data_IF_361280224968
#
_entry.id   IF_361280224968
#
_cell.length_a   1.000
_cell.length_b   1.000
_cell.length_c   1.000
_cell.angle_alpha   90.00
_cell.angle_beta   90.00
_cell.angle_gamma   90.00
#
_symmetry.space_group_name_H-M   'P 1'
#
loop_
_entity.id
_entity.type
_entity.pdbx_description
1 polymer ?
#
# COMPACT_ATOMS: atom_id res chain seq x y z
N UNK A 1 -7.00 -5.87 9.28
CA UNK A 1 -6.28 -4.67 10.38
C UNK A 1 -5.28 -4.22 9.17
N UNK A 2 -4.27 -4.63 8.13
CA UNK A 2 -3.70 -4.23 6.84
C UNK A 2 -4.46 -3.20 6.44
N UNK A 3 -5.92 -2.86 5.86
CA UNK A 3 -6.52 -1.95 5.39
C UNK A 3 -6.68 -0.88 5.97
N UNK A 4 -7.31 -1.20 6.99
CA UNK A 4 -7.59 0.05 8.35
C UNK A 4 -6.06 0.66 8.70
N UNK A 5 -5.07 -0.01 8.75
CA UNK A 5 -3.42 0.95 8.95
C UNK A 5 -3.15 1.32 7.39
N UNK A 6 -3.54 1.11 6.39
CA UNK A 6 -3.27 2.03 5.18
C UNK A 6 -4.03 3.02 4.99
N UNK A 7 -5.32 2.95 5.54
CA UNK A 7 -6.58 4.05 5.33
C UNK A 7 -5.74 5.25 6.54
N UNK A 8 -5.06 5.14 7.45
CA UNK A 8 -4.28 5.74 8.32
C UNK A 8 -3.07 6.72 7.91
N UNK A 9 -2.57 6.39 6.56
CA UNK A 9 -1.25 6.95 5.85
C UNK A 9 -1.45 8.42 5.97
N UNK A 10 -2.51 9.11 5.19
CA UNK A 10 -2.72 10.55 4.88
C UNK A 10 -2.99 10.99 6.58
N UNK A 11 -3.41 10.53 7.59
CA UNK A 11 -3.34 11.25 8.73
C UNK A 11 -1.76 11.33 9.32
N UNK A 12 -0.78 10.38 8.72
CA UNK A 12 0.19 10.23 9.45
C UNK A 12 1.28 11.48 8.70
N UNK A 13 0.81 10.85 7.23
CA UNK A 13 1.42 11.70 6.03
C UNK A 13 0.75 12.89 4.73
N UNK A 14 0.64 14.31 5.38
CA UNK A 14 -0.42 15.02 5.27
C UNK A 14 -0.38 14.54 3.57
N UNK A 15 1.00 14.60 2.95
CA UNK A 15 1.19 14.87 1.32
C UNK A 15 1.24 13.68 0.75
N UNK A 16 0.46 12.71 1.62
CA UNK A 16 -0.29 11.17 1.09
C UNK A 16 -1.71 11.19 0.57
N UNK A 17 -2.12 10.96 -0.71
CA UNK A 17 -3.34 10.56 -0.98
C UNK A 17 -3.77 9.44 -1.16
N UNK A 18 -4.70 8.47 -0.82
CA UNK A 18 -4.35 6.73 -1.48
C UNK A 18 -5.68 6.94 -2.37
N UNK A 19 -5.51 6.01 -3.41
CA UNK A 19 -6.09 5.05 -4.57
C UNK A 19 -6.61 4.03 -4.16
N UNK A 20 -6.80 3.86 -5.54
CA UNK A 20 -7.06 2.08 -5.36
C UNK A 20 -6.11 1.16 -4.75
N UNK A 21 -6.31 0.56 -3.83
CA UNK A 21 -5.65 -0.60 -3.19
C UNK A 21 -6.29 -2.11 -3.11
N UNK A 22 -5.75 -3.18 -3.33
CA UNK A 22 -6.36 -4.37 -2.60
C UNK A 22 -5.40 -5.37 -2.02
N UNK A 23 -5.89 -6.10 -1.15
CA UNK A 23 -4.74 -6.72 -0.24
C UNK A 23 -5.15 -8.34 -0.69
N UNK A 24 -3.96 -9.34 -1.29
CA UNK A 24 -3.43 -10.42 -1.35
C UNK A 24 -3.24 -10.91 -0.20
N UNK A 25 -3.58 -12.52 0.08
CA UNK A 25 -3.13 -13.07 1.28
C UNK A 25 -1.59 -13.19 1.46
N UNK A 26 -0.61 -12.91 -0.08
CA UNK A 26 0.36 -13.04 0.17
C UNK A 26 1.01 -11.91 -0.27
N UNK A 27 0.52 -10.39 -1.27
CA UNK A 27 1.27 -9.78 -1.35
C UNK A 27 -0.02 -8.04 -1.09
N UNK A 28 0.24 -6.95 -1.32
CA UNK A 28 -0.88 -5.83 -1.81
C UNK A 28 -0.44 -5.31 -2.74
N UNK A 29 -1.13 -4.66 -3.36
CA UNK A 29 -0.79 -4.00 -4.66
C UNK A 29 -1.72 -2.38 -4.44
N UNK A 30 -1.36 -1.42 -4.50
CA UNK A 30 -2.04 -0.09 -4.41
C UNK A 30 -1.50 0.96 -4.98
N UNK A 31 -1.83 1.84 -5.50
CA UNK A 31 -1.76 3.57 -6.02
C UNK A 31 -2.03 4.55 -4.32
N UNK A 32 -0.77 5.21 -4.31
CA UNK A 32 -0.56 6.23 -3.36
C UNK A 32 -0.24 7.16 -4.37
N UNK A 33 -0.72 8.90 -4.36
CA UNK A 33 -0.49 10.15 -5.15
C UNK A 33 0.19 10.76 -3.49
N UNK A 34 2.00 11.16 -4.18
CA UNK A 34 2.35 12.08 -3.31
C UNK A 34 2.17 13.70 -3.76
N UNK A 35 1.41 14.25 -3.30
CA UNK A 35 1.27 15.78 -3.19
C UNK A 35 2.23 16.41 -2.89
N UNK A 36 2.08 17.81 -3.45
CA UNK A 36 2.41 18.74 -2.73
C UNK A 36 2.21 19.39 -1.04
N UNK A 37 3.09 19.70 -0.34
CA UNK A 37 1.89 20.09 1.06
C UNK A 37 1.08 21.37 1.26
N UNK A 38 0.33 20.73 1.71
CA UNK A 38 -1.02 22.10 2.05
C UNK A 38 -0.20 22.77 3.43
N UNK A 39 0.23 23.70 2.92
CA UNK A 39 0.57 24.83 3.93
C UNK A 39 -0.27 25.05 5.21
N UNK A 40 -2.17 25.02 5.13
CA UNK A 40 -2.63 25.02 6.09
C UNK A 40 -2.68 23.59 7.43
N UNK A 41 -1.87 22.65 6.70
CA UNK A 41 -1.88 20.75 7.18
C UNK A 41 -0.54 20.82 7.17
N UNK A 42 0.43 21.34 8.10
CA UNK A 42 2.13 21.00 8.26
C UNK A 42 2.27 20.08 8.72
N UNK A 43 2.66 18.96 7.74
CA UNK A 43 3.64 17.53 8.22
C UNK A 43 4.66 17.24 7.97
N UNK A 44 5.74 16.45 7.98
CA UNK A 44 6.65 16.02 7.47
C UNK A 44 6.52 15.78 6.16
N UNK A 45 7.46 16.24 5.10
CA UNK A 45 7.32 15.65 4.04
C UNK A 45 8.21 14.17 3.98
N UNK A 46 7.62 12.77 3.74
CA UNK A 46 8.21 11.38 3.89
C UNK A 46 8.99 11.25 2.23
N UNK A 47 9.87 10.18 1.99
CA UNK A 47 10.14 9.81 1.19
C UNK A 47 9.40 8.46 1.00
N UNK A 48 8.88 7.88 -0.19
CA UNK A 48 8.41 7.24 -0.06
C UNK A 48 8.73 5.77 0.22
N UNK A 49 10.18 5.79 0.49
CA UNK A 49 10.77 4.32 1.15
C UNK A 49 10.33 4.50 2.90
N UNK A 50 9.79 5.68 3.50
CA UNK A 50 9.72 5.63 4.91
C UNK A 50 8.28 5.89 5.12
N UNK A 51 7.57 5.87 4.16
CA UNK A 51 5.67 5.46 3.59
C UNK A 51 5.58 4.48 4.29
N UNK A 52 6.32 3.47 3.30
CA UNK A 52 6.17 2.12 3.20
C UNK A 52 6.85 0.94 4.25
N UNK A 53 7.94 1.43 5.04
CA UNK A 53 8.74 1.32 6.26
C UNK A 53 7.51 1.46 7.30
N UNK A 54 6.96 2.46 7.37
CA UNK A 54 6.02 2.51 8.62
C UNK A 54 4.83 1.73 8.40
N UNK A 55 4.26 1.86 7.42
CA UNK A 55 3.07 0.77 6.77
C UNK A 55 3.29 -0.92 6.82
N UNK A 56 4.47 -1.57 6.99
CA UNK A 56 4.98 -2.27 6.75
C UNK A 56 5.61 -2.55 8.72
N UNK A 57 6.08 -1.64 8.83
CA UNK A 57 5.87 -1.60 10.65
C UNK A 57 4.69 -1.89 11.17
N UNK A 58 3.57 -0.93 11.01
CA UNK A 58 2.84 -0.89 11.65
C UNK A 58 1.34 -1.90 11.28
N UNK A 59 1.72 -2.78 10.15
CA UNK A 59 1.08 -3.91 10.21
C UNK A 59 1.37 -5.32 10.70
N UNK A 60 2.75 -5.11 10.38
CA UNK A 60 3.82 -6.45 11.21
C UNK A 60 3.25 -6.63 12.18
N UNK A 61 3.11 -5.58 13.46
CA UNK A 61 2.72 -5.38 14.69
C UNK A 61 1.34 -6.01 14.81
N UNK A 62 0.54 -5.44 14.15
CA UNK A 62 -0.90 -5.65 14.64
C UNK A 62 -0.95 -7.26 14.27
N UNK A 63 -0.58 -7.33 13.19
CA UNK A 63 -1.24 -9.19 12.62
C UNK A 63 -0.03 -9.41 13.92
N UNK A 64 0.88 -10.01 14.28
CA UNK A 64 1.47 -10.19 15.25
C UNK A 64 1.11 -10.59 16.45
N UNK A 65 0.57 -9.44 17.23
CA UNK A 65 0.12 -9.36 18.21
C UNK A 65 -1.19 -9.61 18.33
N UNK A 66 -2.56 -9.18 17.22
CA UNK A 66 -3.54 -8.83 17.39
C UNK A 66 -4.49 -10.13 16.17
N UNK A 67 -3.63 -10.33 15.43
CA UNK A 67 -4.52 -11.77 14.84
C UNK A 67 -3.41 -12.92 15.16
N UNK A 68 -2.42 -13.27 16.25
CA UNK A 68 -1.91 -14.40 16.57
C UNK A 68 -1.16 -15.32 15.43
N UNK A 69 -0.33 -14.78 14.52
CA UNK A 69 0.32 -14.72 13.31
C UNK A 69 2.34 -13.98 13.84
N UNK A 70 2.84 -14.48 14.54
CA UNK A 70 3.78 -14.68 15.26
C UNK A 70 5.31 -14.52 13.79
N UNK A 71 4.56 -15.73 13.34
CA UNK A 71 5.63 -15.47 12.05
C UNK A 71 5.32 -14.43 10.90
N UNK A 72 4.43 -13.79 10.81
CA UNK A 72 4.46 -12.74 10.00
C UNK A 72 5.52 -11.89 9.45
N UNK A 73 5.75 -11.61 8.34
CA UNK A 73 6.39 -10.94 7.81
C UNK A 73 6.19 -10.08 6.76
N UNK A 74 6.65 -8.94 6.20
CA UNK A 74 6.61 -8.20 4.96
C UNK A 74 7.67 -9.17 3.91
N UNK A 75 7.33 -9.04 2.34
CA UNK A 75 9.59 -9.95 2.05
C UNK A 75 10.05 -8.35 2.45
N UNK A 76 11.57 -8.67 1.92
CA UNK A 76 12.44 -7.14 2.21
C UNK A 76 12.02 -6.28 0.80
N UNK A 77 12.32 -4.92 0.56
CA UNK A 77 12.08 -4.19 -0.22
C UNK A 77 10.33 -4.11 -0.75
N UNK A 78 10.48 -3.41 -1.37
CA UNK A 78 8.95 -3.43 -2.39
C UNK A 78 8.82 -2.88 -3.79
N UNK A 79 7.97 -3.06 -4.93
CA UNK A 79 8.49 -2.89 -6.30
C UNK A 79 7.05 -1.49 -6.12
N UNK A 80 7.65 -0.63 -6.79
CA UNK A 80 7.50 0.79 -7.17
C UNK A 80 7.38 0.99 -8.82
N UNK A 81 6.60 2.21 -9.20
CA UNK A 81 6.88 2.83 -10.46
C UNK A 81 5.95 3.92 -10.56
N UNK A 82 6.44 5.18 -11.15
CA UNK A 82 5.73 6.37 -11.47
C UNK A 82 4.99 6.21 -12.36
N UNK A 83 3.11 6.54 -12.11
CA UNK A 83 2.40 6.97 -13.02
C UNK A 83 2.02 8.15 -13.37
N UNK A 84 2.23 8.21 -14.86
CA UNK A 84 2.71 9.92 -15.61
C UNK A 84 1.33 9.91 -16.47
N UNK A 85 0.55 9.32 -16.66
CA UNK A 85 -0.79 9.68 -17.53
C UNK A 85 -1.95 9.16 -16.95
N UNK A 86 -3.12 10.06 -17.05
CA UNK A 86 -4.53 9.38 -16.86
C UNK A 86 -5.04 8.48 -17.51
N UNK A 87 -4.73 7.76 -18.83
CA UNK A 87 -4.45 6.50 -18.98
C UNK A 87 -3.79 5.32 -18.68
N UNK A 88 -2.66 5.42 -18.09
CA UNK A 88 -2.08 5.02 -17.42
C UNK A 88 -2.11 4.41 -15.78
N UNK A 89 -3.06 5.58 -15.08
CA UNK A 89 -3.50 5.35 -13.92
C UNK A 89 -4.97 4.34 -13.89
N UNK A 90 -5.83 4.66 -14.99
CA UNK A 90 -7.12 3.80 -15.35
C UNK A 90 -6.98 2.55 -15.56
N UNK A 91 -5.58 2.13 -16.31
CA UNK A 91 -5.59 0.67 -16.15
C UNK A 91 -5.12 0.26 -15.25
N UNK A 92 -4.04 0.68 -14.63
CA UNK A 92 -3.63 -0.06 -13.33
C UNK A 92 -4.59 0.10 -11.97
N UNK A 93 -5.85 1.18 -12.13
CA UNK A 93 -6.93 0.84 -11.38
C UNK A 93 -7.42 -0.33 -11.17
N UNK A 94 -7.90 -0.69 -12.50
CA UNK A 94 -8.50 -1.85 -13.43
C UNK A 94 -7.79 -2.92 -13.23
N UNK A 95 -6.57 -3.22 -13.58
CA UNK A 95 -5.51 -4.23 -12.53
C UNK A 95 -5.39 -4.77 -11.82
N UNK A 96 -5.71 -3.37 -10.54
CA UNK A 96 -5.59 -3.26 -9.48
C UNK A 96 -7.16 -4.07 -8.90
N UNK A 97 -8.05 -3.95 -9.12
CA UNK A 97 -9.51 -4.17 -8.93
C UNK A 97 -10.05 -5.51 -9.79
N UNK A 98 -9.25 -5.75 -10.59
CA UNK A 98 -9.23 -7.45 -11.10
C UNK A 98 -8.73 -8.27 -10.74
N UNK A 99 -7.39 -8.07 -9.94
CA UNK A 99 -6.18 -9.18 -9.41
C UNK A 99 -6.96 -10.24 -8.79
N UNK A 100 -8.18 -9.91 -7.67
CA UNK A 100 -8.82 -11.02 -6.29
C UNK A 100 -8.73 -12.02 -7.89
N UNK A 101 -9.72 -11.72 -9.05
CA UNK A 101 -10.45 -12.40 -9.56
C UNK A 101 -9.19 -13.38 -10.44
N UNK A 102 -8.20 -13.05 -10.37
CA UNK A 102 -7.66 -13.33 -11.79
C UNK A 102 -6.13 -14.04 -10.30
N UNK A 103 -6.48 -14.09 -9.53
CA UNK A 103 -5.07 -14.57 -8.74
C UNK A 103 -4.89 -15.91 -8.85
N UNK A 104 -5.83 -16.93 -8.92
CA UNK A 104 -5.54 -18.09 -9.57
C UNK A 104 -4.26 -18.51 -11.12
N UNK A 105 -4.17 -17.00 -11.65
CA UNK A 105 -3.56 -17.26 -12.48
C UNK A 105 -1.96 -16.08 -12.51
N UNK A 106 -1.80 -15.89 -11.06
CA UNK A 106 -0.51 -14.89 -11.01
C UNK A 106 0.52 -15.64 -10.85
N UNK A 107 1.33 -14.99 -11.16
CA UNK A 107 3.04 -15.62 -11.10
C UNK A 107 3.20 -15.83 -9.78
N UNK A 108 2.86 -15.34 -8.63
CA UNK A 108 3.01 -15.21 -7.04
C UNK A 108 2.24 -16.61 -6.44
N UNK A 109 1.25 -16.62 -7.48
CA UNK A 109 0.21 -17.89 -6.98
C UNK A 109 1.53 -19.56 -6.74
N UNK A 110 1.53 -19.74 -5.37
CA UNK A 110 1.89 -20.96 -4.87
C UNK A 110 1.17 -21.64 -4.54
N UNK A 111 0.37 -23.22 -5.67
CA UNK A 111 -0.38 -23.63 -4.92
C UNK A 111 0.28 -24.60 -3.45
#
# INVERSE_FOLDING_TARGET
>A
MAHSTWNTLPRRFAHVRLDDAVFMPNHMHAILELTDLDPTHPGPRAPLWEIVRVFKAATSYQIRRSEGQPWFAWQDGYYDSVIRTEAALQQIRRYIRENPVRWSQDKLYKR
#
